data_IF_569261233628
#
_entry.id   IF_569261233628
#
_cell.length_a   1.000
_cell.length_b   1.000
_cell.length_c   1.000
_cell.angle_alpha   90.00
_cell.angle_beta   90.00
_cell.angle_gamma   90.00
#
_symmetry.space_group_name_H-M   'P 1'
#
loop_
_entity.id
_entity.type
_entity.pdbx_description
1 polymer ?
#
# COMPACT_ATOMS: atom_id res chain seq x y z
N UNK A 1 53.28 -8.89 19.77
CA UNK A 1 52.02 -9.07 18.54
C UNK A 1 52.34 -8.73 17.05
N UNK A 2 52.69 -9.13 16.22
CA UNK A 2 53.10 -8.69 14.72
C UNK A 2 52.12 -7.58 14.32
N UNK A 3 52.85 -6.18 13.58
CA UNK A 3 51.67 -4.96 13.54
C UNK A 3 51.52 -5.77 12.15
N UNK A 4 49.92 -5.86 11.81
CA UNK A 4 49.50 -6.20 10.45
C UNK A 4 49.92 -5.00 9.28
N UNK A 5 50.34 -5.99 8.30
CA UNK A 5 51.08 -5.30 7.41
C UNK A 5 50.31 -4.07 6.60
N UNK A 6 50.09 -3.12 6.08
CA UNK A 6 49.12 -2.47 5.16
C UNK A 6 48.70 -3.07 4.55
N UNK A 7 49.07 -3.94 3.69
CA UNK A 7 48.39 -4.75 2.72
C UNK A 7 46.82 -5.88 3.40
N UNK A 8 47.42 -6.35 4.23
CA UNK A 8 46.26 -6.86 5.27
C UNK A 8 45.14 -6.30 5.71
N UNK A 9 45.64 -4.96 5.98
CA UNK A 9 44.57 -3.98 6.73
C UNK A 9 43.74 -3.65 5.44
N UNK A 10 44.29 -3.11 4.28
CA UNK A 10 43.44 -3.43 2.90
C UNK A 10 42.57 -4.42 2.50
N UNK A 11 42.76 -5.60 2.48
CA UNK A 11 42.23 -6.42 2.41
C UNK A 11 41.37 -6.81 3.23
N UNK A 12 41.40 -6.46 4.63
CA UNK A 12 40.05 -6.49 5.67
C UNK A 12 39.39 -5.36 5.46
N UNK A 13 39.74 -4.29 4.52
CA UNK A 13 38.63 -3.26 4.90
C UNK A 13 37.68 -3.70 3.28
N UNK A 14 38.26 -4.10 2.64
CA UNK A 14 37.58 -4.61 1.06
C UNK A 14 36.24 -5.88 1.40
N UNK A 15 36.59 -6.77 2.27
CA UNK A 15 35.92 -7.43 2.95
C UNK A 15 34.73 -6.88 3.70
N UNK A 16 35.07 -5.80 4.77
CA UNK A 16 34.06 -5.55 5.51
C UNK A 16 33.02 -4.64 4.25
N UNK A 17 33.62 -4.06 3.34
CA UNK A 17 33.11 -3.02 2.49
C UNK A 17 32.08 -4.00 1.60
N UNK A 18 32.88 -5.31 1.00
CA UNK A 18 31.66 -5.98 0.82
C UNK A 18 30.28 -6.83 1.22
N UNK A 19 30.71 -7.23 2.59
CA UNK A 19 30.09 -7.25 3.36
C UNK A 19 28.64 -6.52 3.81
N UNK A 20 29.12 -5.10 3.84
CA UNK A 20 28.18 -4.15 4.08
C UNK A 20 27.55 -3.79 2.81
N UNK A 21 28.09 -3.94 1.66
CA UNK A 21 27.00 -3.80 0.88
C UNK A 21 26.42 -5.13 0.58
N UNK A 22 26.72 -6.52 0.65
CA UNK A 22 25.53 -7.24 0.88
C UNK A 22 24.43 -7.15 1.90
N UNK A 23 24.81 -6.34 2.88
CA UNK A 23 23.88 -6.33 4.24
C UNK A 23 22.91 -5.01 3.53
N UNK A 24 23.28 -4.02 3.22
CA UNK A 24 22.44 -3.14 2.14
C UNK A 24 21.71 -3.78 1.21
N UNK A 25 21.99 -4.15 0.18
CA UNK A 25 20.96 -4.98 -0.32
C UNK A 25 20.29 -5.89 0.24
N UNK A 26 20.49 -6.94 0.98
CA UNK A 26 19.47 -7.06 2.03
C UNK A 26 18.51 -6.43 2.39
N UNK A 27 18.99 -5.40 3.33
CA UNK A 27 18.01 -4.62 4.14
C UNK A 27 16.81 -3.88 2.99
N UNK A 28 17.43 -3.46 1.71
CA UNK A 28 16.78 -2.53 0.97
C UNK A 28 15.45 -4.23 0.45
N UNK A 29 15.94 -5.12 0.40
CA UNK A 29 15.44 -6.01 -0.25
C UNK A 29 13.69 -6.63 0.44
N UNK A 30 14.24 -6.51 1.90
CA UNK A 30 12.90 -6.75 2.98
C UNK A 30 12.46 -5.35 3.39
N UNK A 31 12.84 -4.32 2.75
CA UNK A 31 11.93 -2.76 3.00
C UNK A 31 10.79 -3.07 1.38
N UNK A 32 11.29 -3.44 0.38
CA UNK A 32 10.49 -3.52 -0.42
C UNK A 32 9.66 -4.79 -0.70
N UNK A 33 10.00 -5.96 -0.01
CA UNK A 33 9.24 -7.10 0.44
C UNK A 33 7.98 -6.80 1.22
N UNK A 34 8.27 -5.78 2.40
CA UNK A 34 7.54 -5.18 3.35
C UNK A 34 5.97 -4.43 2.65
N UNK A 35 6.78 -3.64 2.04
CA UNK A 35 6.00 -2.60 0.94
C UNK A 35 5.25 -3.01 0.06
N UNK A 36 5.65 -4.05 -0.27
CA UNK A 36 4.46 -5.12 -1.15
C UNK A 36 3.46 -5.91 -0.28
N UNK A 37 3.92 -6.22 0.58
CA UNK A 37 2.76 -7.14 1.10
C UNK A 37 1.49 -5.84 2.34
N UNK A 38 2.12 -5.02 2.40
CA UNK A 38 1.14 -3.42 3.19
C UNK A 38 0.19 -3.09 1.72
N UNK A 39 0.88 -3.17 0.52
CA UNK A 39 -0.03 -2.39 -0.38
C UNK A 39 -1.22 -3.79 -0.89
N UNK A 40 -0.66 -5.20 -0.66
CA UNK A 40 -1.83 -6.09 -1.46
C UNK A 40 -2.11 -6.31 -0.29
N UNK A 41 -2.34 -5.91 1.03
CA UNK A 41 -2.99 -6.37 2.23
C UNK A 41 -3.77 -5.16 2.13
N UNK A 42 -3.56 -4.10 1.95
CA UNK A 42 -4.33 -2.91 1.81
C UNK A 42 -5.69 -3.01 0.50
N UNK A 43 -4.59 -3.59 -0.80
CA UNK A 43 -5.97 -3.62 -1.90
C UNK A 43 -6.80 -4.80 -1.82
N UNK A 44 -6.58 -5.33 -0.59
CA UNK A 44 -7.57 -6.85 -0.68
C UNK A 44 -8.74 -6.12 0.28
N UNK A 45 -8.16 -5.01 1.42
CA UNK A 45 -9.11 -4.88 2.25
C UNK A 45 -9.72 -3.76 1.40
N UNK A 46 -9.43 -3.31 0.87
CA UNK A 46 -10.47 -1.89 -0.09
C UNK A 46 -10.99 -3.06 -1.07
N UNK A 47 -10.49 -3.37 -1.62
CA UNK A 47 -11.33 -4.93 -2.47
C UNK A 47 -12.31 -5.38 -1.99
N UNK A 48 -12.49 -6.11 -1.05
CA UNK A 48 -13.45 -6.85 0.10
C UNK A 48 -14.39 -5.86 0.72
N UNK A 49 -14.35 -4.30 0.80
CA UNK A 49 -14.89 -3.33 0.98
C UNK A 49 -16.17 -2.73 0.07
N UNK A 50 -15.43 -2.74 -1.29
CA UNK A 50 -16.25 -2.31 -2.54
C UNK A 50 -17.22 -3.63 -3.15
N UNK A 51 -16.86 -4.77 -2.79
CA UNK A 51 -17.25 -6.07 -3.07
C UNK A 51 -18.64 -6.22 -2.18
N UNK A 52 -18.72 -6.26 -1.06
CA UNK A 52 -19.30 -6.05 0.12
C UNK A 52 -20.38 -5.10 -0.22
N UNK A 53 -19.96 -3.81 -0.60
CA UNK A 53 -20.91 -2.39 -0.46
C UNK A 53 -21.61 -2.54 -2.12
N UNK A 54 -20.90 -2.96 -3.32
CA UNK A 54 -21.17 -2.85 -4.44
C UNK A 54 -21.37 -4.01 -5.23
N UNK A 55 -21.50 -5.19 -4.57
CA UNK A 55 -21.61 -6.33 -4.87
C UNK A 55 -20.72 -6.73 -6.02
N UNK A 56 -19.34 -5.84 -6.38
CA UNK A 56 -18.73 -5.95 -7.46
C UNK A 56 -17.57 -6.85 -7.80
N UNK A 57 -17.50 -8.07 -8.31
CA UNK A 57 -16.61 -9.31 -8.27
C UNK A 57 -15.57 -9.12 -9.58
N UNK A 58 -16.07 -8.51 -10.18
CA UNK A 58 -15.62 -8.17 -11.77
C UNK A 58 -14.72 -6.74 -12.04
N UNK A 59 -13.24 -6.83 -12.68
CA UNK A 59 -12.42 -5.41 -12.67
C UNK A 59 -12.56 -4.41 -13.83
N UNK A 60 -14.09 -4.96 -14.74
CA UNK A 60 -14.32 -4.38 -15.85
C UNK A 60 -15.44 -3.06 -15.28
N UNK A 61 -16.35 -4.10 -14.22
CA UNK A 61 -17.29 -3.63 -13.76
C UNK A 61 -16.91 -2.45 -12.83
N UNK A 62 -15.87 -2.81 -11.61
CA UNK A 62 -15.41 -2.10 -11.02
C UNK A 62 -14.40 -0.51 -12.03
N UNK A 63 -14.13 -0.75 -12.83
CA UNK A 63 -13.99 0.17 -13.33
C UNK A 63 -14.60 1.31 -14.12
N UNK A 64 -15.87 0.51 -14.54
CA UNK A 64 -16.62 1.95 -14.99
C UNK A 64 -17.45 1.57 -14.02
N UNK A 65 -17.91 1.34 -12.53
CA UNK A 65 -18.37 2.33 -11.44
C UNK A 65 -17.35 3.16 -11.26
N UNK A 66 -16.19 2.79 -11.05
CA UNK A 66 -15.59 3.95 -10.69
C UNK A 66 -15.30 5.09 -11.16
N UNK A 67 -15.10 5.28 -12.73
CA UNK A 67 -15.68 6.08 -13.71
C UNK A 67 -16.39 6.93 -13.46
N UNK A 68 -17.51 6.33 -13.37
CA UNK A 68 -19.05 6.94 -13.30
C UNK A 68 -18.95 7.47 -11.90
N UNK A 69 -18.62 7.23 -11.24
CA UNK A 69 -18.84 7.73 -9.55
C UNK A 69 -17.44 8.68 -9.33
N UNK A 70 -16.72 8.66 -10.55
CA UNK A 70 -14.92 10.07 -10.00
C UNK A 70 -15.95 11.29 -9.59
N UNK A 71 -16.42 11.61 -10.75
CA UNK A 71 -17.26 13.55 -10.25
C UNK A 71 -17.38 13.60 -9.20
N UNK A 72 -18.58 12.57 -8.43
CA UNK A 72 -19.20 12.45 -8.05
C UNK A 72 -18.42 12.74 -6.78
N UNK A 73 -17.41 11.50 -6.54
CA UNK A 73 -16.30 11.52 -5.36
C UNK A 73 -15.32 12.82 -5.32
N UNK A 74 -14.88 13.41 -6.01
CA UNK A 74 -14.74 14.43 -6.32
C UNK A 74 -14.70 15.88 -5.82
N UNK A 75 -16.32 16.03 -6.30
CA UNK A 75 -17.31 16.97 -5.86
C UNK A 75 -18.08 16.88 -4.35
N UNK A 76 -17.47 15.84 -3.67
CA UNK A 76 -18.01 15.56 -2.37
C UNK A 76 -17.02 14.93 -1.95
N UNK A 77 -15.56 14.47 -1.99
CA UNK A 77 -15.00 13.95 -1.32
C UNK A 77 -15.15 14.46 0.54
N UNK A 78 -15.01 15.02 0.68
CA UNK A 78 -14.35 15.79 2.00
C UNK A 78 -16.12 15.57 3.13
N UNK A 79 -17.45 15.63 2.48
CA UNK A 79 -18.76 15.16 3.23
C UNK A 79 -18.65 13.21 3.10
N UNK A 80 -18.25 12.69 1.93
CA UNK A 80 -18.06 11.42 1.91
C UNK A 80 -17.07 10.77 2.67
N UNK A 81 -15.76 11.33 3.02
CA UNK A 81 -15.04 10.95 4.12
C UNK A 81 -15.43 11.06 5.26
N UNK A 82 -16.35 12.09 5.61
CA UNK A 82 -16.86 12.13 7.27
C UNK A 82 -18.15 11.55 7.11
N UNK A 83 -18.39 10.79 6.44
CA UNK A 83 -20.02 9.73 6.76
C UNK A 83 -19.63 8.76 7.99
N UNK A 84 -20.81 9.23 9.02
CA UNK A 84 -21.10 8.40 10.24
C UNK A 84 -21.60 6.85 9.98
N UNK A 85 -20.56 6.10 9.75
CA UNK A 85 -20.83 4.52 9.11
C UNK A 85 -21.44 3.86 10.00
N UNK A 86 -21.73 4.27 11.57
CA UNK A 86 -22.43 3.08 12.69
C UNK A 86 -23.79 4.05 12.54
N UNK A 87 -24.13 5.36 11.68
CA UNK A 87 -25.50 5.75 12.20
C UNK A 87 -26.16 5.33 11.13
N UNK A 88 -25.57 4.98 9.94
CA UNK A 88 -26.39 4.53 7.96
C UNK A 88 -26.33 2.77 8.21
N UNK A 89 -25.35 2.18 8.93
CA UNK A 89 -25.43 0.80 9.34
C UNK A 89 -26.72 0.23 9.58
N UNK A 90 -27.31 -0.73 8.50
CA UNK A 90 -28.50 -1.46 8.48
C UNK A 90 -29.63 -0.64 8.14
N UNK A 91 -29.72 0.76 7.55
CA UNK A 91 -30.63 1.29 6.49
C UNK A 91 -30.53 1.68 5.03
N UNK A 92 -31.21 0.92 4.58
CA UNK A 92 -31.19 0.94 2.85
C UNK A 92 -31.66 2.71 2.30
N UNK A 93 -30.96 3.44 3.12
CA UNK A 93 -30.96 4.62 2.78
C UNK A 93 -30.11 5.37 1.68
N UNK A 94 -30.14 6.20 0.13
CA UNK A 94 -29.63 6.40 -0.45
C UNK A 94 -29.24 7.82 0.33
N UNK A 95 -27.96 7.72 0.64
CA UNK A 95 -27.01 9.08 1.08
C UNK A 95 -26.82 9.94 0.69
N UNK A 96 -26.96 10.12 -0.76
CA UNK A 96 -27.00 11.18 -1.74
C UNK A 96 -28.11 10.60 -2.90
N UNK A 97 -28.91 12.02 -2.97
CA UNK A 97 -29.87 11.74 -4.31
C UNK A 97 -29.35 12.78 -5.04
N UNK A 98 -28.95 12.62 -6.96
CA UNK A 98 -28.48 14.16 -7.20
C UNK A 98 -29.99 14.59 -7.61
N UNK A 99 -30.09 16.20 -7.33
CA UNK A 99 -31.12 16.81 -7.51
C UNK A 99 -31.15 17.42 -8.65
#
# INVERSE_FOLDING_TARGET
MARKTDAERLLELEKKLEQLKARKQQVESRMKEKERKERTRRLIQVGAIFEKYFDIEDVDQAEKIAFGMKGIVEKHREKLINIDLEKFKGKDEIIYKDS
#
